data_IF_755423938312
#
_entry.id   IF_755423938312
#
_cell.length_a   1.000
_cell.length_b   1.000
_cell.length_c   1.000
_cell.angle_alpha   90.00
_cell.angle_beta   90.00
_cell.angle_gamma   90.00
#
_symmetry.space_group_name_H-M   'P 1'
#
loop_
_entity.id
_entity.type
_entity.pdbx_description
1 polymer ?
#
# COMPACT_ATOMS: atom_id res chain seq x y z
N UNK A 1 23.96 -7.65 18.25
CA UNK A 1 24.13 -6.17 16.87
C UNK A 1 24.11 -5.49 17.47
N UNK A 2 25.12 -4.58 17.23
CA UNK A 2 24.95 -3.06 17.99
C UNK A 2 24.13 -2.32 17.02
N UNK A 3 23.21 -1.56 18.05
CA UNK A 3 22.63 -0.57 17.50
C UNK A 3 22.69 0.97 17.46
N UNK A 4 22.34 1.76 17.03
CA UNK A 4 22.17 2.86 16.72
C UNK A 4 21.32 3.51 18.15
N UNK A 5 21.71 4.39 18.80
CA UNK A 5 20.65 5.20 19.77
C UNK A 5 20.27 6.10 19.28
N UNK A 6 19.11 6.35 18.73
CA UNK A 6 18.60 7.79 18.56
C UNK A 6 17.45 8.71 19.88
N UNK A 7 17.61 9.71 19.87
CA UNK A 7 17.28 10.16 21.24
C UNK A 7 15.41 10.39 20.91
N UNK A 8 14.53 10.23 21.71
CA UNK A 8 13.43 10.65 21.18
C UNK A 8 13.25 11.95 21.94
N UNK A 9 12.97 12.99 21.72
CA UNK A 9 12.71 14.06 21.94
C UNK A 9 11.41 14.22 21.99
N UNK A 10 10.40 14.89 22.58
CA UNK A 10 8.94 15.38 22.93
C UNK A 10 9.38 16.31 22.16
N UNK A 11 8.57 17.01 21.13
CA UNK A 11 8.12 17.95 20.10
C UNK A 11 6.60 18.79 20.34
N UNK A 12 6.55 20.25 20.17
CA UNK A 12 4.74 20.62 20.08
C UNK A 12 4.96 20.41 18.32
N UNK A 13 3.51 19.81 18.58
CA UNK A 13 2.90 19.29 17.56
C UNK A 13 2.26 21.19 17.00
N UNK A 14 3.54 21.43 16.16
CA UNK A 14 2.88 23.00 15.43
C UNK A 14 1.95 22.61 14.14
N UNK A 15 1.32 21.76 13.98
CA UNK A 15 0.19 21.48 12.54
C UNK A 15 0.47 22.15 11.29
N UNK A 16 1.44 23.30 10.90
CA UNK A 16 1.45 24.08 10.33
C UNK A 16 1.95 23.59 8.84
N UNK A 17 2.67 22.54 9.01
CA UNK A 17 3.52 21.93 7.97
C UNK A 17 2.87 21.33 7.25
N UNK A 18 2.54 20.69 5.47
CA UNK A 18 2.02 19.77 5.31
C UNK A 18 2.87 18.44 5.70
N UNK A 19 2.58 17.60 5.57
CA UNK A 19 3.67 16.22 5.94
C UNK A 19 4.00 15.47 4.97
N UNK A 20 5.00 15.07 4.72
CA UNK A 20 5.87 13.82 3.60
C UNK A 20 4.89 12.80 3.50
N UNK A 21 4.28 11.85 4.93
CA UNK A 21 3.12 11.11 4.52
C UNK A 21 2.30 11.49 5.78
N UNK A 22 0.66 11.04 5.43
CA UNK A 22 -0.13 10.68 6.74
C UNK A 22 -1.06 9.54 6.26
N UNK A 23 -1.21 8.72 7.58
CA UNK A 23 -2.25 7.75 7.22
C UNK A 23 -3.33 7.69 8.36
N UNK A 24 -4.07 8.23 8.21
CA UNK A 24 -5.70 8.49 9.39
C UNK A 24 -6.17 7.44 9.12
N UNK A 25 -6.79 6.14 9.92
CA UNK A 25 -7.29 5.36 10.32
C UNK A 25 -8.65 5.54 11.51
N UNK A 26 -9.41 6.93 10.91
CA UNK A 26 -10.75 7.12 12.10
C UNK A 26 -12.27 6.72 11.66
N UNK A 27 -11.86 5.34 10.95
CA UNK A 27 -13.20 4.46 10.40
C UNK A 27 -13.62 3.83 11.49
N UNK A 28 -15.10 4.34 11.97
CA UNK A 28 -15.67 3.41 12.95
C UNK A 28 -16.44 2.67 12.49
N UNK A 29 -15.42 1.20 12.48
CA UNK A 29 -15.65 -0.02 12.45
C UNK A 29 -14.75 -1.20 13.15
N UNK A 30 -16.25 -2.34 13.56
CA UNK A 30 -15.32 -2.96 14.49
C UNK A 30 -14.08 -3.10 15.01
N UNK A 31 -13.99 -3.94 15.68
CA UNK A 31 -12.59 -3.94 16.55
C UNK A 31 -11.33 -4.52 15.45
N UNK A 32 -11.77 -4.73 14.09
CA UNK A 32 -10.88 -5.23 12.59
C UNK A 32 -10.15 -4.35 12.27
N UNK A 33 -9.91 -3.17 12.46
CA UNK A 33 -9.38 -1.68 12.22
C UNK A 33 -8.83 -1.21 13.51
N UNK A 34 -7.90 -0.86 13.53
CA UNK A 34 -7.09 -0.06 14.82
C UNK A 34 -7.33 1.47 14.35
N UNK A 35 -8.19 2.44 15.13
CA UNK A 35 -7.86 3.75 15.20
C UNK A 35 -6.18 4.36 15.18
N UNK A 36 -5.63 4.61 14.28
CA UNK A 36 -4.32 5.79 14.12
C UNK A 36 -4.09 6.86 13.37
N UNK A 37 -3.54 7.68 13.57
CA UNK A 37 -3.35 9.22 13.06
C UNK A 37 -1.83 8.94 12.90
N UNK A 38 -1.40 9.06 12.12
CA UNK A 38 0.31 9.01 11.99
C UNK A 38 0.62 9.63 10.72
N UNK A 39 1.36 10.76 11.24
CA UNK A 39 2.28 11.66 9.97
C UNK A 39 3.41 12.13 10.46
N UNK A 40 4.43 12.15 9.16
CA UNK A 40 5.56 12.50 9.36
C UNK A 40 5.73 14.19 8.54
N UNK A 41 6.10 14.62 9.57
CA UNK A 41 6.24 15.92 9.24
C UNK A 41 7.66 16.24 8.52
N UNK A 42 8.77 15.55 8.87
CA UNK A 42 10.30 15.59 8.59
C UNK A 42 10.58 14.55 8.39
N UNK A 43 11.69 14.13 7.30
CA UNK A 43 11.62 12.42 7.20
C UNK A 43 13.45 12.77 7.43
N UNK A 44 14.24 12.01 8.14
CA UNK A 44 15.92 11.91 8.36
C UNK A 44 16.15 11.47 6.96
N UNK A 45 15.72 10.20 6.08
CA UNK A 45 15.70 8.97 5.09
C UNK A 45 14.74 9.19 4.67
N UNK A 46 15.27 8.66 2.82
CA UNK A 46 14.13 8.10 2.07
C UNK A 46 14.87 6.75 1.78
N UNK A 47 13.82 5.70 2.05
CA UNK A 47 14.58 4.44 1.81
C UNK A 47 13.64 4.06 0.08
N UNK A 48 14.79 3.99 -1.02
CA UNK A 48 14.29 3.24 -2.17
C UNK A 48 14.37 1.45 -2.54
N UNK A 49 13.60 1.03 -2.03
CA UNK A 49 13.79 -0.62 -2.86
C UNK A 49 13.31 -0.72 -4.00
N UNK A 50 14.93 -1.54 -4.37
CA UNK A 50 14.53 -1.87 -5.92
C UNK A 50 15.15 -3.21 -6.14
N UNK A 51 14.98 -4.22 -6.98
CA UNK A 51 15.43 -5.54 -7.29
C UNK A 51 17.04 -5.94 -6.63
N UNK A 52 17.56 -4.61 -6.95
CA UNK A 52 19.18 -5.12 -7.17
C UNK A 52 20.19 -4.15 -5.68
N UNK A 53 19.01 -3.35 -5.43
CA UNK A 53 19.54 -2.42 -3.93
C UNK A 53 18.74 -1.56 -3.23
N UNK A 54 19.30 -1.34 -2.27
CA UNK A 54 18.41 -0.32 -1.39
C UNK A 54 18.68 0.79 -1.41
N UNK A 55 18.30 2.51 -2.07
CA UNK A 55 18.64 3.16 -2.01
C UNK A 55 18.78 4.26 -0.46
N UNK A 56 19.06 4.86 0.31
CA UNK A 56 18.81 5.53 1.20
C UNK A 56 19.74 7.12 0.91
N UNK A 57 18.46 7.88 0.80
CA UNK A 57 18.77 9.06 0.75
C UNK A 57 18.48 9.73 1.66
N UNK A 58 19.63 10.47 2.76
CA UNK A 58 19.67 11.92 3.41
C UNK A 58 18.01 12.65 3.19
N UNK A 59 17.50 12.86 4.01
CA UNK A 59 16.75 14.11 3.72
C UNK A 59 16.48 15.62 4.58
N UNK A 60 17.76 15.43 5.71
CA UNK A 60 18.17 16.26 6.34
C UNK A 60 19.50 16.05 6.67
N UNK A 61 20.63 16.62 7.62
CA UNK A 61 21.64 16.77 8.44
C UNK A 61 21.85 15.55 9.09
N UNK A 62 20.65 15.56 9.96
CA UNK A 62 20.74 14.09 10.91
C UNK A 62 20.47 13.00 10.02
N UNK A 63 19.50 13.18 9.13
CA UNK A 63 19.97 11.97 7.60
C UNK A 63 21.35 11.63 7.49
N UNK A 64 21.86 12.30 7.13
CA UNK A 64 23.42 12.02 6.52
C UNK A 64 23.92 11.59 7.90
N UNK A 65 24.14 11.86 9.04
CA UNK A 65 24.67 10.94 10.18
C UNK A 65 24.00 9.69 10.24
N UNK A 66 23.02 9.93 10.13
CA UNK A 66 22.35 8.46 10.23
C UNK A 66 22.49 7.57 9.52
N UNK A 67 23.11 8.09 8.02
CA UNK A 67 23.21 6.96 6.80
C UNK A 67 24.89 6.91 7.16
N UNK A 68 25.76 7.39 7.25
CA UNK A 68 27.16 7.46 7.90
C UNK A 68 27.27 6.63 9.02
N UNK A 69 26.32 6.65 10.04
CA UNK A 69 26.47 5.64 10.90
C UNK A 69 26.20 4.39 10.87
N UNK A 70 24.97 3.83 9.85
CA UNK A 70 24.28 2.91 9.17
C UNK A 70 25.64 2.23 8.27
N UNK A 71 26.45 2.85 7.60
CA UNK A 71 27.09 2.65 6.92
C UNK A 71 28.40 1.49 7.09
N UNK A 72 29.27 1.38 7.80
CA UNK A 72 29.85 0.31 8.45
C UNK A 72 29.17 -0.65 8.84
N UNK A 73 27.37 -0.33 9.10
CA UNK A 73 27.00 -1.50 9.98
C UNK A 73 26.41 -2.32 8.63
N UNK A 74 25.55 -1.82 7.83
CA UNK A 74 25.48 -2.37 6.55
C UNK A 74 26.03 -2.66 5.40
N UNK A 75 27.25 -2.20 4.95
CA UNK A 75 28.70 -1.79 4.40
C UNK A 75 27.55 -1.25 3.32
N UNK A 76 27.58 -0.25 3.23
CA UNK A 76 26.96 1.16 2.32
C UNK A 76 28.03 1.44 1.46
N UNK A 77 27.38 1.79 0.36
CA UNK A 77 28.36 2.59 -0.43
C UNK A 77 27.84 3.65 -0.97
N UNK A 78 28.46 5.11 -1.54
CA UNK A 78 27.89 6.18 -2.24
C UNK A 78 26.79 5.36 -3.42
N UNK A 79 25.83 5.54 -3.75
CA UNK A 79 25.02 5.40 -5.39
C UNK A 79 25.13 6.12 -5.79
N UNK A 80 26.32 5.54 -6.99
CA UNK A 80 26.47 6.28 -8.30
C UNK A 80 24.95 6.74 -9.64
N UNK A 81 23.65 6.10 -9.20
CA UNK A 81 22.76 6.65 -9.47
C UNK A 81 21.96 7.39 -9.19
N UNK A 82 22.53 7.62 -8.09
CA UNK A 82 21.93 8.84 -7.29
C UNK A 82 22.77 9.72 -6.24
N UNK A 83 23.23 10.28 -6.63
CA UNK A 83 24.27 11.55 -6.23
C UNK A 83 23.71 11.98 -4.79
N UNK A 84 24.91 11.62 -3.33
CA UNK A 84 24.45 12.17 -2.21
C UNK A 84 23.55 11.20 -1.60
N UNK A 85 23.08 10.29 -2.31
CA UNK A 85 22.10 8.69 -1.67
C UNK A 85 23.26 7.78 -1.49
N UNK A 86 23.23 6.91 -0.62
CA UNK A 86 23.45 5.54 0.21
C UNK A 86 23.34 4.30 -0.39
N UNK A 87 24.09 3.44 -0.94
CA UNK A 87 23.44 2.05 -1.85
C UNK A 87 23.65 1.08 -0.64
N UNK A 88 22.32 0.25 -0.50
CA UNK A 88 23.13 -1.30 0.64
C UNK A 88 22.82 -2.43 -1.11
N UNK A 89 23.63 -2.57 -1.69
CA UNK A 89 23.41 -3.31 -2.69
C UNK A 89 22.95 -5.22 -2.13
N UNK A 90 21.47 -5.41 -2.97
CA UNK A 90 21.29 -6.78 -2.71
C UNK A 90 21.75 -8.18 -4.03
N UNK A 91 21.30 -9.28 -3.85
CA UNK A 91 21.33 -10.05 -4.73
C UNK A 91 20.37 -9.83 -4.91
N UNK A 92 20.52 -9.72 -6.77
CA UNK A 92 19.00 -9.74 -7.85
C UNK A 92 18.23 -11.38 -7.75
N UNK A 93 19.62 -12.49 -7.50
CA UNK A 93 19.44 -13.58 -7.80
C UNK A 93 18.49 -14.36 -5.92
N UNK A 94 18.70 -13.54 -5.11
CA UNK A 94 18.47 -13.94 -3.88
C UNK A 94 16.76 -13.98 -4.07
N UNK A 95 16.18 -15.06 -2.86
CA UNK A 95 14.32 -14.95 -2.79
C UNK A 95 14.10 -13.63 -2.64
N UNK A 96 13.16 -13.37 -2.81
CA UNK A 96 12.72 -11.95 -2.75
C UNK A 96 12.42 -11.33 -1.25
N UNK A 97 11.81 -13.06 -0.56
CA UNK A 97 11.58 -12.32 1.16
C UNK A 97 13.24 -12.34 1.60
N UNK A 98 14.07 -13.02 1.23
CA UNK A 98 15.38 -12.56 1.63
C UNK A 98 16.04 -10.95 1.35
N UNK A 99 15.83 -10.46 0.24
CA UNK A 99 15.73 -8.91 0.32
C UNK A 99 14.91 -8.06 0.34
N UNK A 100 13.73 -8.44 0.75
CA UNK A 100 12.81 -7.83 1.38
C UNK A 100 12.91 -7.90 2.90
N UNK A 101 13.59 -9.10 3.62
CA UNK A 101 14.30 -8.80 5.16
C UNK A 101 14.80 -7.56 4.77
N UNK A 102 16.00 -7.24 4.36
CA UNK A 102 17.15 -6.66 4.26
C UNK A 102 16.81 -4.91 4.55
N UNK A 103 15.31 -4.70 3.74
CA UNK A 103 14.42 -3.49 3.82
C UNK A 103 13.91 -3.42 5.29
N UNK A 104 13.12 -4.23 5.78
CA UNK A 104 12.21 -4.55 6.95
C UNK A 104 13.43 -4.42 8.32
N UNK A 105 14.41 -4.70 8.06
CA UNK A 105 15.67 -4.91 9.31
C UNK A 105 16.28 -3.49 9.87
N UNK A 106 16.18 -2.56 8.40
CA UNK A 106 16.85 -1.00 8.88
C UNK A 106 16.11 -0.18 10.37
N UNK A 107 14.81 -0.53 10.50
CA UNK A 107 14.16 0.04 11.96
C UNK A 107 14.75 -1.01 13.28
N UNK A 108 15.24 -2.32 12.94
CA UNK A 108 15.70 -2.91 13.78
C UNK A 108 17.11 -2.70 14.24
N UNK A 109 17.90 -1.68 13.32
CA UNK A 109 19.09 -1.20 13.98
C UNK A 109 19.14 -0.01 14.76
N UNK A 110 18.18 0.52 15.01
CA UNK A 110 17.72 1.26 15.77
C UNK A 110 17.71 0.72 17.60
N UNK A 111 18.08 2.23 18.21
CA UNK A 111 17.38 1.95 19.87
C UNK A 111 16.88 3.46 19.78
N UNK A 112 15.55 3.19 19.41
CA UNK A 112 14.92 4.65 18.89
C UNK A 112 13.40 4.14 19.55
N UNK A 113 12.26 5.07 19.43
CA UNK A 113 10.76 5.19 20.24
C UNK A 113 10.09 3.72 18.99
N UNK A 114 9.20 2.84 20.17
CA UNK A 114 8.68 1.64 19.09
C UNK A 114 8.38 2.33 18.17
N UNK A 115 7.77 3.63 18.00
CA UNK A 115 6.81 4.23 16.94
C UNK A 115 7.57 4.24 15.53
N UNK A 116 9.38 4.80 15.53
CA UNK A 116 10.07 4.65 14.26
C UNK A 116 10.10 3.27 13.95
N UNK A 117 9.91 3.53 12.66
CA UNK A 117 10.04 2.76 11.64
C UNK A 117 9.75 3.39 10.16
N UNK A 118 10.04 2.30 8.89
CA UNK A 118 9.71 2.57 7.77
C UNK A 118 8.24 3.40 7.34
N UNK A 119 7.88 4.12 6.60
CA UNK A 119 6.51 5.03 6.23
C UNK A 119 6.44 4.91 4.98
N UNK A 120 5.37 4.51 4.16
CA UNK A 120 5.25 4.75 2.64
C UNK A 120 4.83 3.42 2.07
N UNK A 121 5.14 3.07 0.75
CA UNK A 121 4.58 2.22 0.07
C UNK A 121 5.28 0.87 -0.89
N UNK A 122 4.44 0.05 -0.96
CA UNK A 122 5.46 -0.89 -1.62
C UNK A 122 4.39 -0.54 -3.41
N UNK A 123 5.24 -1.24 -4.04
CA UNK A 123 4.64 -0.90 -5.50
C UNK A 123 4.01 -2.20 -5.98
N UNK A 124 3.06 -2.30 -6.84
CA UNK A 124 2.73 -3.58 -7.76
C UNK A 124 3.43 -5.17 -7.89
N UNK A 125 4.79 -4.53 -8.46
CA UNK A 125 5.80 -4.25 -9.20
C UNK A 125 6.82 -5.73 -8.29
N UNK A 126 6.45 -5.15 -6.95
CA UNK A 126 6.75 -6.09 -6.07
C UNK A 126 6.27 -7.69 -6.12
N UNK A 127 5.20 -8.00 -6.89
CA UNK A 127 4.93 -9.49 -7.52
C UNK A 127 5.75 -9.70 -8.74
N UNK A 128 5.74 -9.05 -9.48
CA UNK A 128 6.64 -9.01 -10.40
C UNK A 128 8.04 -9.61 -9.89
N UNK A 129 8.60 -9.21 -9.20
CA UNK A 129 10.18 -9.37 -8.64
C UNK A 129 10.04 -10.76 -8.23
N UNK A 130 8.75 -11.19 -7.40
CA UNK A 130 8.55 -12.76 -6.55
C UNK A 130 8.21 -13.56 -7.89
N UNK A 131 8.06 -13.31 -8.87
CA UNK A 131 7.76 -14.18 -10.20
C UNK A 131 8.72 -13.96 -11.35
N UNK A 132 9.94 -13.44 -10.94
CA UNK A 132 10.99 -13.29 -11.78
C UNK A 132 11.02 -12.68 -12.93
N UNK A 133 9.79 -11.42 -13.18
CA UNK A 133 9.86 -10.80 -13.93
C UNK A 133 10.11 -9.54 -13.93
N UNK A 134 10.52 -8.45 -14.85
CA UNK A 134 11.42 -7.20 -15.11
C UNK A 134 10.69 -6.08 -13.64
N UNK A 135 11.22 -6.36 -12.97
CA UNK A 135 10.58 -4.97 -11.69
C UNK A 135 11.56 -4.14 -11.51
N UNK A 136 11.30 -2.46 -11.59
CA UNK A 136 11.75 -1.49 -10.98
C UNK A 136 12.33 -0.97 -9.68
N UNK A 137 11.56 0.00 -9.34
CA UNK A 137 11.00 0.32 -8.40
C UNK A 137 10.04 -0.85 -7.34
N UNK A 138 10.36 -1.10 -6.46
CA UNK A 138 9.31 -1.82 -5.32
C UNK A 138 8.68 -1.49 -4.45
N UNK A 139 9.32 0.16 -3.74
CA UNK A 139 8.73 0.39 -2.92
C UNK A 139 9.37 1.82 -2.49
N UNK A 140 9.32 2.85 -1.59
CA UNK A 140 9.14 4.02 -1.38
C UNK A 140 8.65 4.40 0.27
N UNK A 141 10.08 4.30 1.02
CA UNK A 141 9.53 4.72 2.44
C UNK A 141 10.12 6.11 2.72
N UNK A 142 9.69 6.61 3.55
CA UNK A 142 9.94 7.67 4.27
C UNK A 142 10.55 7.39 6.22
N UNK A 143 11.77 7.49 6.50
CA UNK A 143 12.02 7.43 7.71
C UNK A 143 12.12 8.44 8.38
N UNK A 144 11.38 8.44 10.11
CA UNK A 144 11.31 9.91 10.56
C UNK A 144 11.69 10.50 11.21
N UNK A 145 12.61 11.79 10.91
CA UNK A 145 12.90 12.69 11.80
C UNK A 145 11.93 13.14 12.81
N UNK A 146 10.82 14.07 12.16
CA UNK A 146 9.63 14.02 13.25
C UNK A 146 8.96 13.17 12.33
N UNK A 147 7.94 12.50 13.83
CA UNK A 147 6.98 11.85 13.70
C UNK A 147 5.89 12.40 14.64
N UNK A 148 4.42 12.06 14.15
CA UNK A 148 3.21 12.27 14.84
C UNK A 148 2.75 11.08 14.72
N UNK A 149 2.18 10.97 16.55
CA UNK A 149 1.26 9.94 16.23
C UNK A 149 -0.02 10.39 17.28
N UNK A 150 -1.11 10.43 16.83
CA UNK A 150 -2.20 10.38 17.83
C UNK A 150 -1.96 11.68 18.07
N UNK A 151 -1.18 12.77 17.51
CA UNK A 151 -1.45 13.97 18.15
C UNK A 151 -0.01 14.32 18.87
N UNK A 152 0.82 12.95 19.28
CA UNK A 152 1.89 13.27 20.27
C UNK A 152 3.09 13.56 19.19
N UNK A 153 3.78 14.46 19.37
CA UNK A 153 4.63 14.64 18.19
C UNK A 153 6.09 14.18 18.73
N UNK A 154 6.98 13.63 18.11
CA UNK A 154 8.28 13.17 18.74
C UNK A 154 9.66 13.15 17.13
N UNK A 155 10.44 14.16 17.79
CA UNK A 155 11.64 14.12 17.12
C UNK A 155 12.72 12.51 17.03
N UNK A 156 12.90 12.48 16.34
CA UNK A 156 14.36 10.93 16.61
C UNK A 156 15.50 11.39 15.82
N UNK A 157 16.48 11.59 16.49
CA UNK A 157 17.81 12.76 16.30
C UNK A 157 18.84 11.78 17.08
N UNK A 158 20.04 11.44 16.45
CA UNK A 158 21.36 10.91 16.90
C UNK A 158 21.90 11.86 17.91
N UNK A 159 21.96 12.84 17.49
CA UNK A 159 22.01 14.09 18.26
C UNK A 159 20.86 15.19 18.80
N UNK A 160 20.53 15.05 19.79
CA UNK A 160 19.53 15.81 20.47
C UNK A 160 19.91 17.27 20.82
N UNK A 161 21.06 17.91 20.23
CA UNK A 161 21.28 18.92 20.39
C UNK A 161 20.96 19.68 18.68
N UNK A 162 20.70 18.51 17.90
CA UNK A 162 20.47 19.18 16.33
C UNK A 162 18.81 19.57 16.20
N UNK A 163 18.87 20.24 16.57
CA UNK A 163 17.12 20.71 16.77
C UNK A 163 16.16 20.90 15.52
N UNK A 164 16.97 20.09 13.67
CA UNK A 164 16.15 19.84 12.80
C UNK A 164 16.10 20.84 12.28
N UNK A 165 16.46 20.80 10.89
CA UNK A 165 15.85 22.30 9.62
C UNK A 165 14.66 21.32 8.97
N UNK A 166 14.72 21.77 7.73
CA UNK A 166 13.47 21.37 7.23
C UNK A 166 13.87 20.33 6.05
N UNK A 167 13.06 19.41 5.94
CA UNK A 167 13.47 17.76 5.32
C UNK A 167 13.85 18.56 3.68
N UNK A 168 14.86 18.29 3.35
CA UNK A 168 15.56 18.56 1.95
C UNK A 168 14.54 17.78 0.79
N UNK A 169 14.46 18.26 -0.44
CA UNK A 169 13.12 18.33 -1.22
C UNK A 169 13.15 16.79 -1.65
N UNK A 170 12.73 15.64 -1.89
CA UNK A 170 13.24 14.52 -2.60
C UNK A 170 12.62 14.61 -3.97
N UNK A 171 13.40 13.84 -5.37
CA UNK A 171 13.59 14.00 -6.80
C UNK A 171 13.84 12.61 -7.04
N UNK A 172 12.77 12.41 -7.24
CA UNK A 172 12.73 10.77 -7.65
C UNK A 172 12.49 10.47 -9.10
N UNK A 173 12.04 11.08 -10.00
CA UNK A 173 11.98 11.67 -11.48
C UNK A 173 12.98 10.70 -12.36
N UNK A 174 14.33 11.41 -12.08
CA UNK A 174 15.53 10.91 -12.43
C UNK A 174 15.77 9.06 -12.02
N UNK A 175 15.19 8.61 -11.57
CA UNK A 175 15.43 7.16 -10.83
C UNK A 175 14.26 6.50 -11.32
N UNK A 176 13.09 6.65 -11.78
CA UNK A 176 11.71 6.09 -11.35
C UNK A 176 11.25 6.21 -13.32
N UNK A 177 11.97 6.95 -13.77
CA UNK A 177 11.67 6.76 -15.18
C UNK A 177 10.18 7.49 -15.77
N UNK A 178 10.43 8.73 -15.30
CA UNK A 178 8.91 9.79 -15.07
C UNK A 178 7.30 9.49 -15.81
N UNK A 179 7.54 9.09 -16.85
CA UNK A 179 6.23 9.16 -17.98
C UNK A 179 5.47 7.73 -17.17
N UNK A 180 6.36 7.02 -16.80
CA UNK A 180 5.42 5.19 -16.71
C UNK A 180 4.99 4.92 -15.30
N UNK A 181 5.83 5.74 -14.26
CA UNK A 181 4.86 6.13 -12.68
C UNK A 181 3.74 6.08 -12.76
N UNK A 182 3.85 7.61 -13.27
CA UNK A 182 2.43 8.28 -12.70
C UNK A 182 1.24 6.86 -13.81
N UNK A 183 1.08 7.44 -14.87
CA UNK A 183 -0.08 6.67 -15.75
C UNK A 183 -0.11 5.11 -15.95
N UNK A 184 1.21 4.55 -15.88
CA UNK A 184 1.15 3.29 -15.99
C UNK A 184 1.36 2.96 -17.48
N UNK A 185 1.10 1.52 -17.97
CA UNK A 185 0.52 1.04 -19.39
C UNK A 185 -0.97 0.32 -19.13
N UNK A 186 -1.46 0.37 -20.41
CA UNK A 186 -2.55 -0.36 -20.27
C UNK A 186 -3.69 -0.63 -21.45
N UNK A 187 -3.98 -1.98 -21.75
CA UNK A 187 -4.94 -1.81 -22.87
C UNK A 187 -6.60 -1.28 -22.71
N UNK A 188 -7.28 -0.73 -23.62
CA UNK A 188 -8.72 -0.42 -23.88
C UNK A 188 -9.35 -1.07 -23.53
N UNK A 189 -10.12 -1.22 -22.27
CA UNK A 189 -11.26 -1.79 -21.43
C UNK A 189 -11.63 -3.33 -22.36
N UNK A 190 -12.03 -2.76 -23.80
CA UNK A 190 -12.99 -4.11 -24.70
C UNK A 190 -11.50 -4.65 -24.51
N UNK A 191 -10.80 -4.85 -25.15
CA UNK A 191 -9.32 -5.34 -25.78
C UNK A 191 -9.18 -6.16 -24.56
N UNK A 192 -8.89 -5.61 -22.89
CA UNK A 192 -8.58 -6.49 -21.96
C UNK A 192 -9.42 -7.63 -21.87
N UNK A 193 -10.55 -6.81 -21.47
CA UNK A 193 -12.30 -8.23 -21.47
C UNK A 193 -11.93 -9.35 -22.59
N UNK A 194 -11.70 -8.87 -23.90
CA UNK A 194 -11.17 -10.14 -24.69
C UNK A 194 -10.37 -10.77 -24.29
N UNK A 195 -9.49 -10.38 -23.85
CA UNK A 195 -8.58 -11.58 -23.58
C UNK A 195 -8.85 -11.98 -22.33
N UNK A 196 -8.74 -11.51 -21.27
CA UNK A 196 -9.27 -11.91 -19.95
C UNK A 196 -10.30 -12.91 -20.20
N UNK A 197 -11.30 -12.77 -20.94
CA UNK A 197 -12.61 -13.80 -21.58
C UNK A 197 -12.03 -15.15 -21.65
N UNK A 198 -11.37 -14.83 -22.75
CA UNK A 198 -10.75 -16.18 -23.70
C UNK A 198 -9.93 -17.50 -22.72
N UNK A 199 -9.06 -16.43 -21.98
CA UNK A 199 -8.36 -17.36 -20.48
C UNK A 199 -9.23 -17.69 -19.35
N UNK A 200 -10.25 -17.07 -19.27
CA UNK A 200 -11.39 -17.75 -18.26
C UNK A 200 -11.93 -18.83 -19.15
N UNK A 201 -12.34 -19.05 -20.55
CA UNK A 201 -13.14 -20.01 -21.04
C UNK A 201 -12.21 -20.93 -21.67
N UNK A 202 -10.92 -20.89 -21.32
CA UNK A 202 -9.89 -22.08 -21.91
C UNK A 202 -9.34 -22.59 -20.70
N UNK A 203 -9.85 -22.75 -19.14
CA UNK A 203 -9.84 -22.51 -18.03
C UNK A 203 -8.44 -22.55 -17.74
N UNK A 204 -7.50 -21.26 -18.05
CA UNK A 204 -6.76 -21.18 -17.54
C UNK A 204 -6.11 -20.25 -16.37
N UNK A 205 -7.06 -19.06 -16.56
CA UNK A 205 -7.85 -18.36 -15.06
C UNK A 205 -9.51 -18.69 -14.90
N UNK A 206 -9.55 -18.35 -13.08
CA UNK A 206 -10.83 -18.00 -13.16
C UNK A 206 -11.44 -17.05 -12.96
N UNK A 207 -10.62 -16.30 -12.55
CA UNK A 207 -10.91 -14.87 -12.76
C UNK A 207 -9.47 -13.48 -12.81
N UNK A 208 -9.85 -12.65 -13.47
CA UNK A 208 -8.53 -11.73 -13.31
C UNK A 208 -8.96 -10.10 -13.22
N UNK A 209 -8.22 -9.14 -12.71
CA UNK A 209 -8.88 -8.08 -12.15
C UNK A 209 -7.71 -7.04 -13.37
N UNK A 210 -8.00 -6.47 -14.42
CA UNK A 210 -7.42 -5.53 -15.04
C UNK A 210 -7.59 -4.31 -14.40
N UNK A 211 -6.62 -3.29 -14.66
CA UNK A 211 -7.16 -2.22 -14.67
C UNK A 211 -6.58 -0.82 -15.26
N UNK A 212 -7.59 0.31 -15.01
CA UNK A 212 -7.33 0.99 -16.00
C UNK A 212 -6.91 2.64 -15.39
N UNK A 213 -6.30 3.54 -16.18
CA UNK A 213 -5.93 4.52 -15.84
C UNK A 213 -6.50 6.12 -16.53
N UNK A 214 -7.67 6.83 -15.69
CA UNK A 214 -8.15 7.83 -15.67
C UNK A 214 -7.28 9.00 -15.63
N UNK A 215 -6.88 9.76 -16.40
CA UNK A 215 -5.80 10.82 -15.96
C UNK A 215 -6.60 12.17 -16.57
N UNK A 216 -6.47 13.35 -15.52
CA UNK A 216 -7.79 14.88 -15.69
C UNK A 216 -6.43 15.76 -15.36
N UNK A 217 -6.19 16.96 -15.87
CA UNK A 217 -5.81 18.08 -15.72
C UNK A 217 -5.87 18.62 -14.13
N UNK A 218 -5.11 18.71 -12.90
CA UNK A 218 -5.38 18.98 -11.77
C UNK A 218 -4.48 19.73 -11.33
N UNK A 219 -4.92 21.07 -10.69
CA UNK A 219 -4.30 22.44 -10.16
C UNK A 219 -4.37 22.46 -8.62
N UNK A 220 -5.02 21.65 -7.76
CA UNK A 220 -5.24 21.29 -6.67
C UNK A 220 -4.18 20.27 -5.88
N UNK A 221 -4.06 21.31 -4.56
CA UNK A 221 -3.03 20.40 -4.00
C UNK A 221 -3.53 19.54 -3.24
N UNK A 222 -2.69 17.83 -3.27
CA UNK A 222 -3.10 16.95 -3.10
C UNK A 222 -3.21 16.42 -1.39
N UNK A 223 -2.50 17.63 -0.64
CA UNK A 223 -2.75 17.46 0.75
C UNK A 223 -4.30 17.90 1.06
N UNK A 224 -4.67 18.83 0.63
CA UNK A 224 -6.19 19.62 0.16
C UNK A 224 -6.94 17.95 0.07
N UNK A 225 -6.50 17.69 -1.14
CA UNK A 225 -7.50 16.52 -2.10
C UNK A 225 -7.79 15.29 -0.79
N UNK A 226 -6.97 14.92 -0.04
CA UNK A 226 -6.30 14.24 1.11
C UNK A 226 -7.32 14.16 2.29
N UNK A 227 -6.94 15.51 2.73
CA UNK A 227 -8.23 15.88 3.23
C UNK A 227 -10.02 16.19 3.20
N UNK A 228 -10.37 16.35 1.80
CA UNK A 228 -11.42 16.25 1.32
C UNK A 228 -12.15 14.96 1.25
N UNK A 229 -11.20 14.02 1.25
CA UNK A 229 -11.41 12.50 1.27
C UNK A 229 -11.53 12.03 2.23
N UNK A 230 -10.84 12.74 2.89
CA UNK A 230 -11.21 12.14 4.54
C UNK A 230 -12.32 12.79 5.46
N UNK A 231 -12.50 13.65 4.68
CA UNK A 231 -14.18 14.40 5.09
C UNK A 231 -15.46 14.10 4.91
N UNK A 232 -14.78 13.49 3.45
CA UNK A 232 -16.52 12.72 2.43
C UNK A 232 -16.08 11.79 2.25
N UNK A 233 -15.23 11.37 2.63
CA UNK A 233 -15.25 9.07 2.45
C UNK A 233 -14.22 8.72 3.30
N UNK A 234 -14.57 9.13 4.93
CA UNK A 234 -13.83 8.22 5.76
C UNK A 234 -13.87 6.97 5.80
N UNK A 235 -12.39 6.06 5.13
CA UNK A 235 -12.11 4.89 4.86
C UNK A 235 -11.01 4.50 6.10
N UNK A 236 -10.25 2.89 6.46
CA UNK A 236 -10.01 2.03 6.98
C UNK A 236 -8.67 2.71 6.88
N UNK A 237 -8.24 3.56 6.09
CA UNK A 237 -7.02 3.73 5.09
C UNK A 237 -6.93 5.25 4.30
N UNK A 238 -7.09 6.16 5.22
CA UNK A 238 -7.11 7.31 4.89
C UNK A 238 -5.53 8.18 4.13
N UNK A 239 -4.74 8.18 2.70
CA UNK A 239 -3.48 7.87 3.03
C UNK A 239 -3.01 9.35 2.10
N UNK A 240 -1.86 9.43 2.62
CA UNK A 240 -1.00 10.90 1.52
C UNK A 240 0.69 10.94 1.84
N UNK A 241 1.21 10.56 0.29
CA UNK A 241 2.60 10.34 0.67
C UNK A 241 3.05 11.67 -0.55
N UNK A 242 3.99 12.19 -0.10
CA UNK A 242 4.41 13.61 -1.08
C UNK A 242 6.15 12.23 -1.10
N UNK A 243 6.26 11.98 -2.15
CA UNK A 243 7.45 11.69 -3.09
C UNK A 243 8.17 12.88 -4.13
N UNK A 244 7.61 13.76 -3.60
CA UNK A 244 8.66 15.29 -3.88
C UNK A 244 8.12 15.43 -5.91
N UNK A 245 8.50 14.45 -6.77
CA UNK A 245 8.26 14.74 -8.12
C UNK A 245 6.34 14.29 -8.09
N UNK A 246 6.39 13.40 -7.21
CA UNK A 246 4.31 13.31 -7.36
C UNK A 246 4.24 13.15 -5.65
N UNK A 247 2.61 13.15 -6.00
CA UNK A 247 1.73 12.76 -4.70
C UNK A 247 0.81 11.98 -5.33
N UNK A 248 0.49 10.97 -3.88
CA UNK A 248 -0.29 10.40 -3.45
C UNK A 248 -1.19 10.92 -2.53
N UNK A 249 -2.77 10.61 -2.89
CA UNK A 249 -3.87 11.21 -1.90
C UNK A 249 -5.02 10.32 -2.56
N UNK A 250 -5.59 9.12 -1.07
CA UNK A 250 -6.65 8.28 -1.48
C UNK A 250 -7.35 7.78 -0.08
N UNK A 251 -7.88 6.96 -0.10
CA UNK A 251 -9.00 6.51 1.16
C UNK A 251 -9.19 4.95 0.40
N UNK A 252 -8.63 4.17 0.96
CA UNK A 252 -8.56 2.96 0.59
C UNK A 252 -9.46 1.90 1.50
N UNK A 253 -10.45 1.32 1.58
CA UNK A 253 -11.23 0.19 2.19
C UNK A 253 -10.52 -0.91 2.51
N UNK A 254 -9.56 -1.35 1.79
CA UNK A 254 -8.76 -2.76 1.84
C UNK A 254 -7.70 -3.06 2.62
N UNK A 255 -7.44 -3.75 3.86
CA UNK A 255 -6.46 -4.15 4.70
C UNK A 255 -6.24 -4.72 3.79
N UNK A 256 -4.80 -4.59 3.40
CA UNK A 256 -3.28 -5.71 3.03
C UNK A 256 -2.95 -6.61 3.79
N UNK A 257 -2.50 -5.93 4.71
CA UNK A 257 -1.80 -6.56 6.01
C UNK A 257 -1.68 -6.15 7.07
N UNK A 258 -1.96 -6.39 8.43
CA UNK A 258 -1.42 -6.00 9.79
C UNK A 258 -0.69 -7.32 10.56
N UNK A 259 -0.06 -6.91 11.48
CA UNK A 259 0.83 -7.47 12.84
C UNK A 259 0.61 -6.57 13.61
N UNK A 260 0.09 -7.06 14.60
CA UNK A 260 0.06 -6.40 16.10
C UNK A 260 -0.12 -7.80 17.05
N UNK A 261 0.49 -7.55 18.06
CA UNK A 261 0.71 -8.17 19.59
C UNK A 261 1.16 -9.83 18.81
N UNK A 262 1.81 -9.88 17.96
CA UNK A 262 2.49 -11.22 17.30
C UNK A 262 1.33 -12.01 16.33
N UNK A 263 0.29 -11.54 16.25
CA UNK A 263 -0.39 -12.09 15.84
C UNK A 263 -0.79 -10.69 13.89
N UNK A 264 -0.62 -12.19 13.00
CA UNK A 264 -0.92 -11.23 11.41
C UNK A 264 -2.08 -11.33 11.43
N UNK A 265 -2.90 -10.36 10.59
CA UNK A 265 -4.45 -10.48 9.95
C UNK A 265 -4.06 -9.48 8.71
N UNK A 266 -4.99 -9.81 7.86
CA UNK A 266 -5.74 -9.48 6.63
C UNK A 266 -6.85 -9.53 6.82
N UNK A 267 -8.04 -8.59 5.38
CA UNK A 267 -8.55 -8.41 5.65
C UNK A 267 -9.64 -8.84 3.48
N UNK A 268 -9.85 -9.76 3.56
CA UNK A 268 -10.58 -10.08 2.30
C UNK A 268 -11.62 -9.38 1.92
N UNK A 269 -11.86 -8.46 1.34
CA UNK A 269 -13.25 -7.48 0.57
C UNK A 269 -13.80 -7.93 -0.78
N UNK A 270 -14.73 -8.41 -1.23
CA UNK A 270 -15.63 -8.76 -1.97
C UNK A 270 -17.29 -8.15 -2.10
N UNK A 271 -17.67 -8.49 -3.10
CA UNK A 271 -19.01 -8.02 -2.91
C UNK A 271 -19.33 -6.33 -2.89
N UNK A 272 -20.06 -5.75 -3.91
CA UNK A 272 -20.33 -3.68 -4.21
C UNK A 272 -21.48 -4.09 -4.34
N UNK A 273 -22.17 -3.31 -3.64
CA UNK A 273 -23.46 -2.61 -3.78
C UNK A 273 -23.77 -0.75 -2.99
N UNK A 274 -24.12 -0.27 -4.42
CA UNK A 274 -24.38 1.11 -4.18
C UNK A 274 -25.29 1.59 -3.19
N UNK A 275 -25.28 2.57 -2.47
CA UNK A 275 -26.43 3.34 -1.47
C UNK A 275 -27.45 3.21 -2.09
N UNK A 276 -28.64 3.25 -0.92
CA UNK A 276 -29.89 4.07 -1.26
C UNK A 276 -29.58 5.49 -1.00
N UNK A 277 -30.83 5.91 -1.18
CA UNK A 277 -31.50 7.37 -0.99
C UNK A 277 -31.71 7.66 0.33
N UNK A 278 -31.74 6.65 1.04
CA UNK A 278 -31.96 6.82 2.74
C UNK A 278 -31.97 5.14 3.68
N UNK A 279 -32.49 5.39 4.72
CA UNK A 279 -32.03 4.50 5.73
C UNK A 279 -33.07 2.88 5.22
N UNK A 280 -34.14 3.50 4.52
CA UNK A 280 -34.72 1.97 4.72
C UNK A 280 -34.55 1.53 2.81
N UNK A 281 -34.33 2.41 1.76
CA UNK A 281 -33.12 1.91 0.98
C UNK A 281 -31.50 1.12 0.59
N UNK A 282 -31.35 1.42 1.62
CA UNK A 282 -29.64 0.95 2.55
C UNK A 282 -30.24 -0.57 2.79
N UNK A 283 -31.08 -0.67 3.83
CA UNK A 283 -31.44 -1.58 4.17
C UNK A 283 -31.87 -2.87 3.19
N UNK A 284 -32.55 -2.43 2.39
CA UNK A 284 -32.84 -2.98 1.28
C UNK A 284 -31.91 -3.43 0.03
N UNK A 285 -30.52 -2.79 0.09
CA UNK A 285 -29.40 -3.27 -0.40
C UNK A 285 -28.46 -3.99 0.30
N UNK A 286 -28.29 -3.39 1.25
CA UNK A 286 -27.96 -4.67 2.63
C UNK A 286 -28.29 -5.89 2.37
N UNK A 287 -29.48 -6.17 2.14
CA UNK A 287 -30.43 -7.46 2.55
C UNK A 287 -29.64 -8.11 1.01
N UNK A 288 -30.15 -7.21 -0.27
CA UNK A 288 -29.85 -7.88 -1.68
C UNK A 288 -28.42 -8.06 -1.52
N UNK A 289 -27.57 -7.20 -1.10
CA UNK A 289 -26.32 -7.95 -1.24
C UNK A 289 -25.70 -9.11 -0.19
N UNK A 290 -26.23 -9.12 0.68
CA UNK A 290 -26.16 -10.59 1.78
C UNK A 290 -27.03 -11.93 0.74
N UNK A 291 -28.05 -11.65 0.15
CA UNK A 291 -28.39 -12.30 -0.18
C UNK A 291 -27.85 -13.06 -1.65
N UNK A 292 -27.03 -12.33 -1.88
CA UNK A 292 -26.32 -12.61 -3.28
C UNK A 292 -25.22 -13.81 -3.40
N UNK A 293 -25.93 -15.03 -3.77
CA UNK A 293 -24.96 -16.11 -3.73
C UNK A 293 -23.85 -15.84 -4.93
N UNK A 294 -23.40 -15.09 -5.17
CA UNK A 294 -22.50 -14.39 -6.40
C UNK A 294 -21.60 -14.25 -5.87
N UNK A 295 -22.42 -12.82 -4.88
CA UNK A 295 -20.98 -12.19 -3.84
C UNK A 295 -20.30 -13.09 -2.78
N UNK A 296 -21.42 -14.09 -2.07
CA UNK A 296 -20.91 -14.75 -0.63
C UNK A 296 -19.78 -15.89 -1.39
N UNK A 297 -20.23 -16.60 -2.68
CA UNK A 297 -19.53 -17.50 -3.73
C UNK A 297 -18.02 -16.46 -3.34
N UNK A 298 -17.87 -15.80 -4.32
CA UNK A 298 -16.62 -14.77 -4.29
C UNK A 298 -15.68 -14.39 -3.12
N UNK A 299 -16.30 -14.18 -1.94
CA UNK A 299 -15.95 -13.76 -0.68
C UNK A 299 -15.07 -15.16 -0.47
N UNK A 300 -16.26 -16.33 -0.60
CA UNK A 300 -15.54 -17.46 0.11
C UNK A 300 -14.30 -17.68 -0.82
N UNK A 301 -14.10 -17.94 -1.82
CA UNK A 301 -13.33 -18.07 -2.67
C UNK A 301 -11.52 -16.94 -2.21
N UNK A 302 -12.00 -15.96 -2.13
CA UNK A 302 -11.20 -15.33 -1.60
C UNK A 302 -10.54 -15.44 -0.04
N UNK A 303 -11.35 -15.73 0.73
CA UNK A 303 -10.74 -16.18 2.08
C UNK A 303 -9.91 -17.22 2.24
N UNK A 304 -10.43 -18.58 1.11
CA UNK A 304 -10.07 -19.72 0.85
C UNK A 304 -8.58 -19.23 0.61
N UNK A 305 -8.48 -18.47 -0.50
CA UNK A 305 -7.04 -18.15 -1.42
C UNK A 305 -5.79 -17.46 -0.41
N UNK A 306 -6.32 -16.65 0.21
CA UNK A 306 -6.14 -15.91 1.65
C UNK A 306 -5.32 -16.74 3.10
N UNK A 307 -6.10 -17.82 2.91
CA UNK A 307 -5.77 -18.72 3.93
C UNK A 307 -4.64 -19.82 3.40
N UNK A 308 -4.68 -19.89 2.35
CA UNK A 308 -3.64 -21.03 1.11
C UNK A 308 -2.21 -20.07 1.19
N UNK A 309 -2.25 -19.15 0.99
CA UNK A 309 -1.14 -17.95 1.20
C UNK A 309 -0.66 -18.17 2.30
N UNK A 310 -1.10 -17.98 3.48
CA UNK A 310 -0.72 -18.34 4.82
C UNK A 310 -0.11 -19.50 5.25
N UNK A 311 -0.93 -20.60 4.41
CA UNK A 311 0.03 -21.65 5.34
C UNK A 311 1.28 -22.37 4.97
N UNK A 312 2.31 -21.26 3.78
CA UNK A 312 3.40 -21.32 3.76
C UNK A 312 4.53 -21.11 4.80
N UNK A 313 4.07 -19.74 5.51
CA UNK A 313 4.73 -19.01 6.31
C UNK A 313 3.68 -18.97 8.09
N UNK A 314 2.72 -19.40 7.72
CA UNK A 314 1.95 -18.94 8.88
C UNK A 314 1.48 -20.26 9.79
N UNK A 315 1.12 -20.22 11.03
CA UNK A 315 0.18 -21.66 11.66
C UNK A 315 -1.11 -20.69 12.57
N UNK A 316 -1.75 -21.76 13.28
CA UNK A 316 -2.91 -21.18 14.06
C UNK A 316 -3.71 -19.96 13.00
N UNK A 317 -4.21 -20.42 11.88
CA UNK A 317 -4.57 -19.48 10.62
C UNK A 317 -6.32 -19.81 11.19
N UNK A 318 -7.23 -18.59 11.47
CA UNK A 318 -7.87 -18.48 11.54
C UNK A 318 -8.89 -17.57 11.04
N UNK A 319 -10.20 -17.58 10.31
CA UNK A 319 -11.38 -16.90 10.20
C UNK A 319 -12.03 -16.07 11.23
N UNK A 320 -11.79 -15.33 11.59
CA UNK A 320 -12.07 -14.21 13.14
C UNK A 320 -13.75 -13.72 12.66
N UNK A 321 -13.62 -13.04 11.40
CA UNK A 321 -15.04 -13.08 10.75
C UNK A 321 -15.08 -13.52 9.43
N UNK A 322 -16.29 -14.44 9.23
CA UNK A 322 -16.85 -14.84 7.35
C UNK A 322 -17.10 -14.27 7.26
N UNK A 323 -17.91 -13.37 7.46
CA UNK A 323 -18.77 -12.14 6.60
C UNK A 323 -19.60 -11.20 7.36
N UNK A 324 -18.90 -10.06 6.61
CA UNK A 324 -19.89 -9.15 7.72
C UNK A 324 -19.78 -7.74 6.43
N UNK A 325 -21.15 -6.84 6.69
CA UNK A 325 -21.21 -5.59 5.26
C UNK A 325 -20.50 -4.42 5.92
N UNK A 326 -19.72 -3.61 5.45
CA UNK A 326 -18.81 -2.82 5.49
C UNK A 326 -19.77 -1.52 4.74
N UNK A 327 -19.76 -0.79 5.94
CA UNK A 327 -20.83 0.49 4.91
C UNK A 327 -20.10 1.62 4.96
N UNK A 328 -19.51 2.25 3.70
CA UNK A 328 -19.02 3.46 2.96
C UNK A 328 -19.87 4.74 2.44
N UNK A 329 -19.57 5.97 2.09
CA UNK A 329 -19.98 6.60 1.73
C UNK A 329 -21.10 6.31 1.02
N UNK A 330 -20.84 5.82 -0.24
CA UNK A 330 -21.35 5.62 -1.62
C UNK A 330 -21.82 4.00 -1.63
N UNK A 331 -21.09 3.07 -0.89
CA UNK A 331 -21.23 1.58 -1.50
C UNK A 331 -21.22 0.77 0.13
N UNK A 332 -21.62 -0.35 -0.18
CA UNK A 332 -22.06 -1.65 1.02
C UNK A 332 -20.53 -2.49 0.25
N UNK A 333 -19.76 -3.03 1.31
CA UNK A 333 -18.98 -4.31 0.77
C UNK A 333 -19.41 -5.50 1.49
N UNK A 334 -19.16 -6.53 1.45
CA UNK A 334 -18.78 -7.38 1.89
C UNK A 334 -17.46 -8.40 2.54
N UNK A 335 -16.96 -8.18 3.33
CA UNK A 335 -15.81 -8.49 4.10
C UNK A 335 -15.40 -9.81 5.28
N UNK A 336 -14.41 -10.20 5.26
CA UNK A 336 -14.04 -11.37 6.43
C UNK A 336 -12.93 -10.82 6.94
N UNK A 337 -12.39 -11.31 7.90
CA UNK A 337 -11.34 -11.23 8.67
C UNK A 337 -10.29 -12.61 8.57
N UNK A 338 -9.32 -12.59 8.37
CA UNK A 338 -8.35 -13.89 8.63
C UNK A 338 -7.19 -13.17 9.31
N UNK A 339 -6.67 -14.13 10.64
CA UNK A 339 -5.67 -14.24 11.50
C UNK A 339 -4.74 -15.39 11.30
N UNK A 340 -3.05 -15.54 11.94
CA UNK A 340 -2.87 -16.52 11.58
C UNK A 340 -1.29 -15.87 12.61
N UNK A 341 -0.38 -16.51 13.18
CA UNK A 341 1.02 -16.48 13.61
C UNK A 341 2.10 -16.97 12.59
N UNK A 342 3.06 -16.43 12.55
CA UNK A 342 4.27 -16.68 12.05
C UNK A 342 4.98 -17.93 12.90
N UNK A 343 5.12 -18.87 11.49
CA UNK A 343 5.67 -20.56 12.13
C UNK A 343 7.01 -19.83 12.30
N UNK A 344 7.88 -20.75 13.30
CA UNK A 344 8.98 -20.62 14.09
C UNK A 344 10.43 -20.69 12.88
N UNK A 345 11.01 -19.85 13.04
CA UNK A 345 12.11 -19.28 11.99
C UNK A 345 11.35 -18.73 10.51
N UNK A 346 10.14 -18.49 9.81
CA UNK A 346 9.72 -17.20 9.41
C UNK A 346 9.44 -15.92 9.96
N UNK A 347 9.56 -14.89 8.64
CA UNK A 347 9.79 -13.16 9.05
C UNK A 347 8.72 -12.78 8.60
N UNK A 348 8.64 -11.54 8.58
CA UNK A 348 7.43 -10.80 8.27
C UNK A 348 7.22 -10.88 6.18
N UNK A 349 9.03 -11.10 5.96
CA UNK A 349 9.34 -10.72 4.79
C UNK A 349 8.66 -11.90 3.73
N UNK A 350 8.75 -13.17 4.52
CA UNK A 350 8.39 -14.44 4.21
C UNK A 350 6.89 -14.48 4.00
N UNK A 351 6.11 -13.52 5.22
CA UNK A 351 4.52 -13.72 5.03
C UNK A 351 4.21 -12.75 3.81
N UNK A 352 4.53 -11.47 3.89
CA UNK A 352 4.40 -10.17 2.54
C UNK A 352 4.40 -11.01 1.72
N UNK A 353 5.58 -12.09 1.35
CA UNK A 353 5.49 -12.29 -0.20
C UNK A 353 4.66 -13.70 -0.84
N UNK A 354 4.52 -13.81 0.42
CA UNK A 354 3.33 -15.11 0.43
C UNK A 354 1.85 -14.78 -0.04
N UNK A 355 1.63 -13.38 0.89
CA UNK A 355 0.28 -12.88 0.08
C UNK A 355 0.30 -11.70 -0.96
N UNK A 356 1.48 -11.66 -1.97
CA UNK A 356 1.46 -10.69 -2.88
C UNK A 356 1.08 -10.83 -4.01
N UNK A 357 0.00 -10.68 -4.97
CA UNK A 357 -1.14 -9.48 -3.88
C UNK A 357 -2.54 -10.27 -3.67
N UNK A 358 -3.77 -10.09 -3.05
CA UNK A 358 -5.07 -10.43 -2.76
C UNK A 358 -5.46 -10.61 -3.92
N UNK A 359 -6.13 -12.20 -4.21
CA UNK A 359 -7.05 -12.53 -5.28
C UNK A 359 -7.70 -10.95 -5.81
N UNK A 360 -7.87 -10.34 -4.85
CA UNK A 360 -9.41 -9.11 -5.04
C UNK A 360 -8.69 -8.31 -6.39
N UNK A 361 -7.32 -7.89 -6.35
CA UNK A 361 -6.76 -7.07 -6.87
C UNK A 361 -6.22 -7.85 -7.81
N UNK A 362 -5.59 -9.19 -7.97
CA UNK A 362 -4.75 -9.75 -8.83
C UNK A 362 -5.87 -10.44 -9.70
N UNK A 363 -6.43 -11.49 -9.55
CA UNK A 363 -7.56 -12.76 -9.74
C UNK A 363 -7.12 -13.98 -9.05
N UNK A 364 -7.69 -15.32 -9.70
CA UNK A 364 -6.96 -16.51 -9.63
C UNK A 364 -7.33 -17.49 -10.43
N UNK A 365 -5.96 -18.13 -10.65
CA UNK A 365 -4.59 -18.28 -9.88
C UNK A 365 -3.89 -17.03 -9.65
N UNK A 366 -3.43 -16.86 -8.88
CA UNK A 366 -2.83 -15.31 -8.38
C UNK A 366 -1.43 -15.29 -9.56
N UNK A 367 -0.71 -16.58 -9.72
CA UNK A 367 0.66 -16.40 -10.38
C UNK A 367 0.30 -16.04 -12.18
N UNK A 368 -1.04 -17.11 -12.21
CA UNK A 368 -1.23 -17.06 -13.64
C UNK A 368 -1.77 -15.22 -13.98
N UNK A 369 -2.71 -14.93 -13.28
CA UNK A 369 -3.29 -13.72 -13.37
C UNK A 369 -2.02 -12.65 -13.74
N UNK A 370 -1.18 -12.31 -12.60
CA UNK A 370 -0.07 -11.80 -12.55
C UNK A 370 0.90 -11.87 -14.03
N UNK A 371 0.72 -12.88 -14.17
CA UNK A 371 1.55 -12.89 -15.80
C UNK A 371 1.22 -12.39 -16.68
N UNK A 372 -0.31 -12.66 -17.20
CA UNK A 372 -1.82 -12.35 -17.71
C UNK A 372 -1.16 -10.76 -17.94
N UNK A 373 -1.45 -9.94 -16.72
CA UNK A 373 -1.47 -8.94 -16.61
C UNK A 373 -0.24 -7.85 -16.90
N UNK A 374 0.65 -8.72 -16.30
CA UNK A 374 2.39 -8.17 -16.80
C UNK A 374 2.53 -8.18 -18.70
N UNK A 375 1.85 -8.84 -18.97
CA UNK A 375 2.02 -8.77 -20.37
C UNK A 375 1.75 -7.21 -20.75
N UNK A 376 0.27 -6.89 -20.56
CA UNK A 376 -0.69 -5.86 -20.82
C UNK A 376 -0.25 -4.68 -20.33
N UNK A 377 0.07 -4.86 -18.80
CA UNK A 377 -0.38 -3.40 -17.99
C UNK A 377 0.66 -3.52 -17.52
N UNK A 378 1.25 -2.01 -16.49
CA UNK A 378 1.73 -1.86 -15.41
C UNK A 378 1.55 -0.91 -14.58
N UNK A 379 1.55 -0.79 -13.49
CA UNK A 379 0.44 -0.65 -12.28
C UNK A 379 1.27 0.22 -11.25
N UNK A 380 2.06 0.10 -11.21
CA UNK A 380 3.32 0.53 -10.05
C UNK A 380 3.01 0.74 -9.07
N UNK A 381 2.46 2.24 -8.57
CA UNK A 381 2.17 2.58 -7.26
C UNK A 381 0.18 2.08 -6.69
N UNK A 382 -0.21 1.68 -8.01
CA UNK A 382 -1.61 1.03 -7.74
C UNK A 382 -1.61 -0.27 -7.58
N UNK A 383 -3.04 -0.51 -6.43
CA UNK A 383 -2.84 -2.75 -5.84
C UNK A 383 -1.78 -3.00 -5.49
N UNK A 384 -0.62 -2.03 -5.24
CA UNK A 384 0.50 -2.26 -3.97
C UNK A 384 -0.09 -1.75 -2.35
N UNK A 385 0.26 -1.93 -1.64
CA UNK A 385 0.44 -1.56 -0.33
C UNK A 385 0.94 -0.33 0.36
N UNK A 386 0.34 0.42 0.92
CA UNK A 386 0.69 1.16 2.08
C UNK A 386 0.38 1.79 3.24
N UNK A 387 1.38 2.27 4.14
CA UNK A 387 1.06 2.23 5.58
C UNK A 387 2.62 2.16 6.04
N UNK A 388 2.84 1.40 7.41
CA UNK A 388 4.29 1.59 8.20
C UNK A 388 4.44 0.34 8.94
N UNK A 389 5.60 0.40 8.76
CA UNK A 389 6.76 -0.96 9.06
C UNK A 389 7.39 -0.91 10.77
N UNK A 390 7.06 -0.94 11.52
CA UNK A 390 7.89 -0.46 12.97
C UNK A 390 8.21 -2.05 13.74
N UNK A 391 9.14 -2.03 14.07
CA UNK A 391 9.90 -3.18 14.53
C UNK A 391 8.49 -4.47 14.96
N UNK A 392 7.29 -4.24 16.10
CA UNK A 392 6.28 -4.98 16.77
C UNK A 392 5.36 -4.86 16.02
N UNK A 393 4.93 -3.94 15.10
CA UNK A 393 3.21 -3.27 14.55
C UNK A 393 3.46 -2.87 12.88
N UNK A 394 2.80 -3.79 12.10
CA UNK A 394 2.74 -3.35 10.95
C UNK A 394 1.20 -3.05 10.51
N UNK A 395 1.17 -1.71 9.83
CA UNK A 395 -0.23 -1.81 9.08
C UNK A 395 -0.27 -1.43 7.71
N UNK A 396 -0.93 -2.52 6.90
CA UNK A 396 -0.89 -2.20 5.64
C UNK A 396 -2.30 -2.24 4.99
N UNK A 397 -2.33 -0.58 4.26
CA UNK A 397 -3.66 -0.99 3.15
C UNK A 397 -3.64 -1.10 1.61
N UNK A 398 -4.17 -2.21 1.10
CA UNK A 398 -3.92 -1.61 -0.22
C UNK A 398 -4.59 -0.34 -0.62
N UNK A 399 -3.39 -0.13 -2.04
CA UNK A 399 -3.86 1.31 -2.80
C UNK A 399 -4.30 1.20 -3.96
N UNK A 400 -5.60 1.15 -3.60
CA UNK A 400 -6.73 1.52 -4.62
C UNK A 400 -7.67 3.04 -4.54
N UNK A 401 -8.59 3.41 -4.89
CA UNK A 401 -9.15 4.51 -4.29
C UNK A 401 -8.00 5.78 -4.05
N UNK A 402 -7.33 6.24 -5.03
CA UNK A 402 -5.83 6.62 -4.92
C UNK A 402 -5.54 7.37 -5.94
N UNK A 403 -5.50 8.60 -6.47
CA UNK A 403 -4.79 9.63 -7.01
C UNK A 403 -3.57 9.96 -6.96
N UNK A 404 -3.06 9.67 -7.83
CA UNK A 404 -1.18 10.29 -8.23
C UNK A 404 -1.38 11.31 -8.69
N UNK A 405 -0.94 12.34 -7.95
CA UNK A 405 -0.44 13.87 -8.80
C UNK A 405 0.93 14.11 -9.44
N UNK A 406 0.89 14.54 -9.98
CA UNK A 406 2.43 14.90 -10.60
C UNK A 406 1.97 16.00 -12.38
N UNK A 407 3.00 16.74 -12.24
CA UNK A 407 3.40 17.97 -13.25
C UNK A 407 1.69 18.54 -13.78
N UNK A 408 0.68 18.93 -12.78
CA UNK A 408 -0.44 19.36 -12.93
C UNK A 408 -1.18 18.32 -13.56
N UNK A 409 -1.53 16.64 -13.56
CA UNK A 409 -2.24 15.86 -13.63
C UNK A 409 -2.26 14.86 -12.71
N UNK A 410 -3.58 14.84 -12.55
CA UNK A 410 -4.11 13.61 -11.45
C UNK A 410 -4.44 12.48 -12.24
N UNK A 411 -3.54 10.94 -12.10
CA UNK A 411 -3.89 9.50 -12.07
C UNK A 411 -4.74 9.10 -11.54
N UNK A 412 -5.74 8.81 -11.61
CA UNK A 412 -6.67 7.18 -10.72
C UNK A 412 -6.79 6.06 -11.63
N UNK A 413 -6.15 5.28 -10.98
CA UNK A 413 -6.54 3.89 -11.52
C UNK A 413 -8.05 3.32 -11.08
N UNK A 414 -8.44 2.20 -11.55
CA UNK A 414 -9.66 1.06 -11.23
C UNK A 414 -9.35 0.11 -11.90
N UNK A 415 -9.93 -1.24 -10.93
CA UNK A 415 -9.78 -2.57 -11.29
C UNK A 415 -11.62 -2.88 -11.16
N UNK A 416 -11.82 -3.98 -11.78
CA UNK A 416 -12.80 -4.62 -11.60
C UNK A 416 -12.30 -6.35 -12.25
N UNK A 417 -13.10 -7.47 -11.17
CA UNK A 417 -12.81 -8.92 -11.48
C UNK A 417 -13.39 -9.43 -12.83
N UNK A 418 -12.72 -9.53 -13.30
CA UNK A 418 -13.44 -10.46 -14.18
C UNK A 418 -13.44 -11.63 -14.12
N UNK A 419 -14.77 -12.57 -14.40
CA UNK A 419 -14.62 -13.86 -13.95
C UNK A 419 -15.60 -15.17 -15.34
N UNK A 420 -15.98 -15.53 -15.14
CA UNK A 420 -16.94 -15.81 -16.30
C UNK A 420 -18.55 -15.92 -16.25
N UNK A 421 -18.75 -15.24 -14.98
CA UNK A 421 -20.39 -14.21 -14.73
C UNK A 421 -20.07 -12.68 -15.58
N UNK A 422 -19.19 -12.32 -15.32
CA UNK A 422 -19.15 -11.40 -16.00
C UNK A 422 -19.64 -10.62 -17.04
N UNK A 423 -19.84 -9.71 -17.43
CA UNK A 423 -20.71 -8.34 -18.26
C UNK A 423 -19.90 -7.28 -18.86
N UNK A 424 -19.66 -7.15 -20.19
CA UNK A 424 -18.93 -5.74 -20.20
C UNK A 424 -19.44 -4.54 -19.75
N UNK A 425 -21.03 -4.52 -19.45
CA UNK A 425 -21.80 -3.54 -19.14
C UNK A 425 -21.72 -3.24 -17.93
N UNK A 426 -22.05 -4.04 -16.82
CA UNK A 426 -22.04 -4.40 -15.53
C UNK A 426 -20.58 -4.29 -14.95
N UNK A 427 -19.41 -4.10 -15.20
CA UNK A 427 -18.22 -4.39 -15.23
C UNK A 427 -17.65 -3.31 -15.29
N UNK A 428 -17.76 -2.14 -16.62
CA UNK A 428 -17.95 -1.17 -16.74
C UNK A 428 -18.71 -0.23 -15.74
N UNK A 429 -20.06 -0.17 -15.82
CA UNK A 429 -20.31 0.47 -14.53
C UNK A 429 -19.83 0.80 -13.04
N UNK A 430 -19.19 -0.70 -12.58
CA UNK A 430 -18.62 -1.11 -11.07
C UNK A 430 -17.53 0.37 -11.10
N UNK A 431 -16.43 -0.37 -12.50
CA UNK A 431 -15.35 0.64 -12.79
C UNK A 431 -15.65 2.42 -12.46
N UNK A 432 -16.06 2.87 -13.27
CA UNK A 432 -17.15 3.93 -12.95
C UNK A 432 -17.64 4.71 -11.71
N UNK A 433 -18.31 3.74 -11.10
CA UNK A 433 -18.71 4.19 -9.61
C UNK A 433 -17.55 4.29 -8.72
N UNK A 434 -16.32 3.39 -9.18
CA UNK A 434 -15.26 3.35 -8.44
C UNK A 434 -14.59 4.71 -8.59
N UNK A 435 -14.33 5.29 -9.84
CA UNK A 435 -13.85 6.12 -10.21
C UNK A 435 -14.67 7.25 -9.25
N UNK A 436 -15.59 7.53 -9.39
CA UNK A 436 -16.78 8.31 -9.15
C UNK A 436 -16.07 9.24 -7.97
N UNK A 437 -15.77 8.40 -6.55
CA UNK A 437 -15.22 9.13 -5.55
C UNK A 437 -14.35 10.63 -5.51
N UNK A 438 -13.31 9.34 -6.05
CA UNK A 438 -11.47 10.26 -6.47
C UNK A 438 -11.98 11.15 -7.30
N UNK A 439 -12.89 10.71 -8.81
CA UNK A 439 -12.60 11.97 -9.76
C UNK A 439 -14.03 13.40 -8.83
N UNK A 440 -14.85 13.39 -7.74
CA UNK A 440 -15.41 13.81 -7.35
C UNK A 440 -14.65 14.70 -6.47
N UNK A 441 -13.64 14.46 -5.88
CA UNK A 441 -12.22 15.78 -5.11
C UNK A 441 -11.23 16.69 -5.83
N UNK A 442 -11.10 15.66 -7.50
CA UNK A 442 -10.01 16.42 -8.39
C UNK A 442 -10.78 17.49 -9.09
#
# INVERSE_FOLDING_TARGET
>A
MSKIRLHSVPAPADGRQTPLFALRCNYDYTAKYARSDRAIERAALSALFFADRIALLPRSRNGVRIAEALAPLLGLSPDPAAPGAFRLPLDPDAPLAERLQRLLDLPARFDADPRFGLYGFFCYELLHAKLGLNAGLLGVFHVPERLIVDGEAVDCLLDPADTGGESWPLALGPMLGADDFAAGRGLPYERMYAIASRRIADGALRSVNPSFAIQRPCARDAYRIHQDLLARNPAPYNLYFDGGDFQLAGSSPAMFLRLRGGRLATSPICGTIARGRGEAEDEAQVAKLLASDKDRFELEECVRADMQAKEASCEDIRVDIEREVERFANVFHTSASVSARLKPGKTLADAICDHLWPATVVGTPVDAAARLLAEHESRRWYAGAFGYLCANEVELGTVIRTALLADGMATTRVGSTLSARSSPQLEQSELEAKASLILGVL
#
